data_IF_888503198183
#
_entry.id   IF_888503198183
#
_cell.length_a   1.000
_cell.length_b   1.000
_cell.length_c   1.000
_cell.angle_alpha   90.00
_cell.angle_beta   90.00
_cell.angle_gamma   90.00
#
_symmetry.space_group_name_H-M   'P 1'
#
loop_
_entity.id
_entity.type
_entity.pdbx_description
1 polymer ?
#
# COMPACT_ATOMS: atom_id res chain seq x y z
N UNK A 1 -2.13 -0.92 -10.46
CA UNK A 1 -1.02 -1.18 -8.87
C UNK A 1 -1.92 -1.53 -7.81
N UNK A 2 -3.38 -1.10 -7.80
CA UNK A 2 -3.94 -2.28 -6.26
C UNK A 2 -4.05 -3.84 -6.81
N UNK A 3 -3.88 -4.39 -7.91
CA UNK A 3 -4.35 -5.40 -7.57
C UNK A 3 -3.22 -6.15 -7.38
N UNK A 4 -1.72 -5.70 -8.34
CA UNK A 4 -0.19 -6.37 -7.58
C UNK A 4 -0.32 -6.46 -6.31
N UNK A 5 -1.06 -5.41 -5.72
CA UNK A 5 -0.91 -5.35 -4.05
C UNK A 5 -1.54 -6.66 -3.48
N UNK A 6 -2.87 -7.00 -4.06
CA UNK A 6 -3.77 -7.77 -3.60
C UNK A 6 -3.03 -9.15 -3.76
N UNK A 7 -2.47 -9.84 -5.24
CA UNK A 7 -1.89 -10.87 -5.57
C UNK A 7 -0.70 -11.03 -3.96
N UNK A 8 0.19 -10.16 -4.08
CA UNK A 8 1.00 -9.94 -2.84
C UNK A 8 0.67 -10.42 -1.46
N UNK A 9 -0.47 -9.75 -1.24
CA UNK A 9 -0.85 -9.98 0.03
C UNK A 9 -1.71 -11.39 0.64
N UNK A 10 -2.00 -11.94 -0.85
CA UNK A 10 -2.70 -13.25 -0.60
C UNK A 10 -4.18 -13.31 -0.44
N UNK A 11 -5.04 -11.87 -0.52
CA UNK A 11 -6.23 -11.73 -0.17
C UNK A 11 -6.99 -12.01 -1.14
N UNK A 12 -7.97 -13.37 -0.33
CA UNK A 12 -9.18 -14.00 -1.50
C UNK A 12 -9.98 -13.15 -2.07
N UNK A 13 -10.53 -13.48 -3.02
CA UNK A 13 -11.07 -13.28 -4.22
C UNK A 13 -12.58 -12.26 -3.76
N UNK A 14 -13.51 -12.96 -2.39
CA UNK A 14 -14.29 -12.42 -1.78
C UNK A 14 -14.41 -11.36 -0.71
N UNK A 15 -12.74 -11.35 -0.73
CA UNK A 15 -12.63 -9.70 0.61
C UNK A 15 -12.03 -9.09 -0.74
N UNK A 16 -12.84 -7.42 -0.01
CA UNK A 16 -12.74 -5.90 -0.85
C UNK A 16 -11.31 -5.78 -0.10
N UNK A 17 -11.05 -5.19 -1.22
CA UNK A 17 -9.63 -4.34 -0.67
C UNK A 17 -9.43 -2.69 -0.97
N UNK A 18 -9.85 -2.05 0.03
CA UNK A 18 -10.27 -0.52 -0.10
C UNK A 18 -8.79 -0.05 0.09
N UNK A 19 -8.30 1.01 -0.42
CA UNK A 19 -7.31 2.51 0.25
C UNK A 19 -8.51 3.06 0.76
N UNK A 20 -8.21 3.47 2.36
CA UNK A 20 -9.09 4.35 2.98
C UNK A 20 -8.18 5.59 3.74
N UNK A 21 -6.85 5.40 3.28
CA UNK A 21 -5.89 6.68 3.54
C UNK A 21 -4.75 7.11 2.48
N UNK A 22 -4.15 7.73 2.01
CA UNK A 22 -3.51 7.96 1.06
C UNK A 22 -2.36 9.63 1.31
N UNK A 23 -1.08 9.29 1.47
CA UNK A 23 -0.56 10.83 1.86
C UNK A 23 0.97 10.63 0.99
N UNK A 24 1.44 11.35 0.57
CA UNK A 24 2.78 11.96 -0.04
C UNK A 24 3.72 12.62 0.72
N UNK A 25 5.32 12.41 1.19
CA UNK A 25 5.88 12.95 1.68
C UNK A 25 7.28 13.21 0.37
N UNK A 26 7.94 14.00 0.47
CA UNK A 26 9.09 14.26 -0.18
C UNK A 26 10.02 14.64 1.19
N UNK A 27 10.97 13.87 0.58
CA UNK A 27 12.12 14.18 1.68
C UNK A 27 13.60 13.87 1.47
N UNK A 28 14.22 14.34 1.73
CA UNK A 28 15.91 14.14 1.04
C UNK A 28 16.07 13.62 -0.54
N UNK A 29 15.00 14.13 -1.20
CA UNK A 29 15.29 13.74 -2.71
C UNK A 29 14.50 12.61 -2.80
N UNK A 30 13.64 11.72 -1.84
CA UNK A 30 12.60 10.62 -2.33
C UNK A 30 11.48 11.29 -2.54
N UNK A 31 10.24 11.20 -3.04
CA UNK A 31 8.92 11.17 -3.32
C UNK A 31 8.69 9.85 -2.81
N UNK A 32 8.09 9.83 -1.37
CA UNK A 32 7.36 8.54 -0.78
C UNK A 32 5.69 8.87 -0.98
N UNK A 33 5.22 7.73 -1.55
CA UNK A 33 3.84 7.40 -1.32
C UNK A 33 3.35 6.46 -0.12
N UNK A 34 2.30 7.42 0.64
CA UNK A 34 2.30 5.92 2.00
C UNK A 34 0.26 5.85 1.68
N UNK A 35 0.14 4.40 1.43
CA UNK A 35 -0.94 4.54 0.79
C UNK A 35 -1.63 3.24 1.97
N UNK A 36 -2.80 3.81 2.62
CA UNK A 36 -3.38 2.58 3.93
C UNK A 36 -4.43 1.77 2.93
N UNK A 37 -4.58 0.81 3.00
CA UNK A 37 -6.07 -0.14 2.60
C UNK A 37 -6.58 -1.09 3.77
N UNK A 38 -7.79 -1.03 4.27
CA UNK A 38 -8.43 -2.19 4.35
C UNK A 38 -8.47 -3.46 3.59
N UNK A 39 -8.22 -4.60 4.02
CA UNK A 39 -8.78 -6.05 3.83
C UNK A 39 -10.59 -6.04 4.20
N UNK A 40 -11.66 -5.99 4.15
CA UNK A 40 -13.28 -6.12 4.77
C UNK A 40 -13.33 -7.95 3.75
N UNK A 41 -14.14 -8.64 5.18
CA UNK A 41 -14.78 -9.57 4.41
C UNK A 41 -16.12 -9.49 3.88
N UNK A 42 -16.84 -10.30 3.18
CA UNK A 42 -18.01 -10.36 2.51
C UNK A 42 -18.68 -9.65 3.43
N UNK A 43 -19.02 -9.73 5.22
CA UNK A 43 -19.53 -8.87 5.52
C UNK A 43 -19.82 -7.42 5.97
N UNK A 44 -18.62 -7.01 5.19
CA UNK A 44 -18.07 -5.50 5.60
C UNK A 44 -17.09 -5.59 6.48
N UNK A 45 -16.44 -6.33 7.40
CA UNK A 45 -16.20 -6.15 8.34
C UNK A 45 -14.67 -5.94 8.53
N UNK A 46 -13.77 -5.14 8.81
CA UNK A 46 -11.95 -4.89 8.41
C UNK A 46 -11.78 -6.25 9.39
N UNK A 47 -10.91 -6.62 8.56
CA UNK A 47 -10.10 -7.88 8.79
C UNK A 47 -9.06 -7.43 9.00
N UNK A 48 -7.64 -6.83 8.13
CA UNK A 48 -6.83 -6.43 8.30
C UNK A 48 -6.78 -5.11 7.87
N UNK A 49 -5.82 -4.39 8.12
CA UNK A 49 -5.27 -3.34 7.54
C UNK A 49 -3.49 -3.34 6.84
N UNK A 50 -3.23 -2.87 5.87
CA UNK A 50 -2.18 -2.88 5.28
C UNK A 50 -1.51 -1.51 5.30
N UNK A 51 -0.19 -1.01 5.15
CA UNK A 51 0.34 0.05 4.78
C UNK A 51 1.29 -0.18 3.75
N UNK A 52 1.48 0.51 2.84
CA UNK A 52 2.39 0.46 1.11
C UNK A 52 2.89 1.84 0.85
N UNK A 53 4.40 1.51 1.02
CA UNK A 53 5.16 2.83 1.25
C UNK A 53 5.99 2.46 0.15
N UNK A 54 5.89 3.67 -0.65
CA UNK A 54 6.44 3.68 -2.38
C UNK A 54 7.36 4.42 -2.49
N UNK A 55 8.58 4.58 -1.70
CA UNK A 55 9.53 5.41 -2.32
C UNK A 55 10.59 5.82 -3.34
N UNK A 56 10.23 7.06 -3.99
CA UNK A 56 11.31 7.11 -5.60
C UNK A 56 12.30 8.10 -5.50
N UNK A 57 13.73 8.11 -5.52
CA UNK A 57 14.41 8.85 -6.00
C UNK A 57 14.19 9.75 -7.14
N UNK A 58 13.90 10.70 -6.73
CA UNK A 58 14.08 11.79 -7.69
C UNK A 58 15.51 12.24 -9.09
N UNK A 59 16.21 11.81 -8.19
CA UNK A 59 17.89 11.99 -8.79
C UNK A 59 17.96 10.60 -9.73
N UNK A 60 18.86 10.55 -10.56
CA UNK A 60 19.72 9.30 -11.24
C UNK A 60 20.61 9.30 -10.28
N UNK A 61 21.35 7.86 -10.20
CA UNK A 61 20.03 6.54 -11.22
C UNK A 61 18.87 6.87 -10.18
N UNK A 62 17.98 6.57 -10.65
CA UNK A 62 16.65 5.83 -10.72
C UNK A 62 16.44 4.87 -9.14
N UNK A 63 16.04 5.22 -8.30
CA UNK A 63 15.52 4.24 -7.61
C UNK A 63 14.29 3.94 -6.88
N UNK A 64 13.80 2.78 -6.75
CA UNK A 64 12.11 2.33 -6.03
C UNK A 64 13.10 1.43 -5.11
N UNK A 65 12.20 1.81 -3.84
CA UNK A 65 11.33 1.25 -2.53
C UNK A 65 10.26 0.91 -2.13
N UNK A 66 9.68 -0.46 -2.30
CA UNK A 66 8.58 -0.67 -2.30
C UNK A 66 8.61 -1.51 -0.86
N UNK A 67 7.74 -0.98 0.45
CA UNK A 67 7.64 -2.10 1.59
C UNK A 67 5.89 -2.17 2.32
N UNK A 68 5.74 -3.44 1.94
CA UNK A 68 4.66 -4.16 2.95
C UNK A 68 4.64 -3.81 4.21
N UNK A 69 3.89 -3.27 4.98
CA UNK A 69 3.66 -3.29 6.47
C UNK A 69 1.82 -3.95 6.71
N UNK A 70 2.00 -5.09 7.25
CA UNK A 70 0.50 -5.44 8.28
C UNK A 70 0.10 -4.35 9.43
N UNK A 71 -0.41 -3.49 9.47
CA UNK A 71 -0.78 -2.65 10.44
C UNK A 71 -2.11 -3.02 11.21
N UNK A 72 -2.07 -3.74 12.04
CA UNK A 72 -3.14 -4.15 13.29
C UNK A 72 -2.64 -3.85 14.74
#
# INVERSE_FOLDING_TARGET
>A
MFDQHREKLGIPESHSFEMVESSNKVKHGWDTDIDVFEQRDPDGNVVARYRITDATNMYPPQKRKVDYERIG
#
